data_IF_211008518212
#
_entry.id   IF_211008518212
#
_cell.length_a   1.000
_cell.length_b   1.000
_cell.length_c   1.000
_cell.angle_alpha   90.00
_cell.angle_beta   90.00
_cell.angle_gamma   90.00
#
_symmetry.space_group_name_H-M   'P 1'
#
loop_
_entity.id
_entity.type
_entity.pdbx_description
1 polymer ?
#
# COMPACT_ATOMS: atom_id res chain seq x y z
N UNK A 1 21.91 -20.05 -5.37
CA UNK A 1 19.80 -19.83 -5.76
C UNK A 1 19.70 -19.67 -4.61
N UNK A 2 19.03 -18.49 -4.42
CA UNK A 2 17.93 -18.37 -3.29
C UNK A 2 16.99 -19.07 -3.32
N UNK A 3 16.23 -19.61 -3.04
CA UNK A 3 14.70 -20.36 -2.97
C UNK A 3 13.96 -19.54 -1.88
N UNK A 4 12.39 -19.22 -2.53
CA UNK A 4 11.36 -18.97 -2.19
C UNK A 4 10.25 -20.00 -1.74
N UNK A 5 9.88 -18.78 -0.05
CA UNK A 5 8.40 -19.94 0.15
C UNK A 5 7.50 -18.77 -0.34
N UNK A 6 6.26 -18.68 -1.30
CA UNK A 6 5.54 -18.35 -1.31
C UNK A 6 3.95 -18.52 -0.58
N UNK A 7 3.47 -17.47 0.27
CA UNK A 7 2.14 -17.78 0.97
C UNK A 7 1.01 -16.77 0.69
N UNK A 8 0.04 -17.32 0.50
CA UNK A 8 -1.27 -16.88 0.76
C UNK A 8 -2.70 -16.90 1.79
N UNK A 9 -2.77 -16.49 2.58
CA UNK A 9 -3.83 -17.39 3.72
C UNK A 9 -5.14 -16.78 3.43
N UNK A 10 -5.27 -15.47 2.39
CA UNK A 10 -6.54 -15.20 2.02
C UNK A 10 -7.13 -15.59 0.32
N UNK A 11 -6.72 -16.54 -0.13
CA UNK A 11 -7.17 -16.78 -1.23
C UNK A 11 -6.50 -15.85 -2.28
N UNK A 12 -5.25 -15.45 -2.30
CA UNK A 12 -4.67 -14.74 -3.43
C UNK A 12 -4.48 -13.06 -3.11
N UNK A 13 -5.28 -12.76 -2.28
CA UNK A 13 -5.92 -10.94 -2.37
C UNK A 13 -4.21 -10.68 -1.91
N UNK A 14 -3.60 -11.59 -0.62
CA UNK A 14 -2.49 -11.19 0.00
C UNK A 14 -0.84 -11.96 -0.50
N UNK A 15 -0.25 -11.76 -0.84
CA UNK A 15 0.84 -12.54 -1.26
C UNK A 15 2.19 -12.15 -0.40
N UNK A 16 2.61 -13.37 0.50
CA UNK A 16 4.12 -13.12 1.01
C UNK A 16 4.77 -14.39 0.14
N UNK A 17 6.46 -13.52 0.88
CA UNK A 17 7.28 -14.39 0.33
C UNK A 17 8.34 -14.79 1.50
N UNK A 18 8.88 -15.38 1.81
CA UNK A 18 10.22 -15.76 2.50
C UNK A 18 11.58 -17.01 1.98
N UNK A 19 12.63 -16.63 2.40
CA UNK A 19 13.85 -17.31 1.96
C UNK A 19 13.52 -18.39 2.76
N UNK A 20 13.78 -19.94 1.73
CA UNK A 20 13.99 -21.02 2.44
C UNK A 20 15.20 -21.39 3.06
N UNK A 21 14.86 -21.93 4.29
CA UNK A 21 15.99 -22.19 5.34
C UNK A 21 16.15 -21.15 6.05
N UNK A 22 15.41 -19.88 6.80
CA UNK A 22 15.42 -18.77 7.72
C UNK A 22 14.00 -18.62 8.10
N UNK A 23 13.56 -19.40 8.97
CA UNK A 23 12.20 -19.40 9.75
C UNK A 23 12.08 -18.12 10.42
N UNK A 24 13.04 -17.01 10.80
CA UNK A 24 13.50 -16.06 11.51
C UNK A 24 13.12 -14.82 10.10
N UNK A 25 12.99 -14.98 9.32
CA UNK A 25 13.11 -13.69 8.65
C UNK A 25 11.63 -13.48 8.74
N UNK A 26 11.73 -12.07 8.34
CA UNK A 26 10.15 -11.60 7.77
C UNK A 26 10.17 -11.88 6.61
N UNK A 27 8.69 -11.43 6.80
CA UNK A 27 7.68 -11.73 5.23
C UNK A 27 8.23 -10.33 4.26
N UNK A 28 7.91 -10.86 2.94
CA UNK A 28 8.12 -9.84 1.90
C UNK A 28 6.67 -9.79 1.40
N UNK A 29 6.12 -8.44 1.55
CA UNK A 29 4.68 -8.43 0.81
C UNK A 29 5.17 -7.67 -0.78
N UNK A 30 3.59 -8.76 -1.42
CA UNK A 30 3.69 -8.21 -2.75
C UNK A 30 2.82 -7.13 -3.04
N UNK A 31 3.01 -5.72 -2.99
CA UNK A 31 2.09 -4.83 -3.83
C UNK A 31 2.29 -4.73 -5.51
N UNK A 32 0.88 -4.36 -5.46
CA UNK A 32 1.24 -4.04 -7.13
C UNK A 32 0.88 -2.18 -6.84
N UNK A 33 1.46 -1.91 -8.18
CA UNK A 33 1.67 -0.21 -8.02
C UNK A 33 1.04 -0.23 -9.38
N UNK A 34 0.56 1.14 -9.67
CA UNK A 34 0.76 2.18 -11.35
C UNK A 34 1.77 3.05 -11.01
N UNK A 35 2.50 2.89 -11.98
CA UNK A 35 3.56 3.25 -12.42
C UNK A 35 3.94 3.58 -13.34
N UNK A 36 4.28 5.27 -13.72
CA UNK A 36 4.35 6.37 -14.85
C UNK A 36 2.54 6.60 -15.53
N UNK A 37 2.77 7.53 -16.41
CA UNK A 37 2.11 8.19 -17.15
C UNK A 37 0.52 7.00 -18.02
N UNK A 38 1.30 5.57 -18.44
CA UNK A 38 0.47 5.23 -19.14
C UNK A 38 -0.15 3.86 -17.98
N UNK A 39 -0.19 4.08 -16.64
CA UNK A 39 -0.64 3.60 -15.74
C UNK A 39 -0.19 1.88 -15.43
N UNK A 40 1.06 1.86 -16.03
CA UNK A 40 1.57 0.49 -16.03
C UNK A 40 1.97 -0.34 -14.49
N UNK A 41 1.20 -1.58 -14.01
CA UNK A 41 1.17 -2.36 -13.49
C UNK A 41 2.37 -2.73 -13.27
N UNK A 42 3.32 -2.35 -12.03
CA UNK A 42 4.45 -3.06 -11.41
C UNK A 42 3.72 -3.49 -10.23
N UNK A 43 5.36 -5.13 -10.02
CA UNK A 43 4.85 -5.89 -8.83
C UNK A 43 6.00 -5.96 -7.98
N UNK A 44 5.72 -5.03 -6.59
CA UNK A 44 6.84 -4.75 -6.24
C UNK A 44 7.02 -5.59 -4.57
N UNK A 45 7.73 -6.06 -4.22
CA UNK A 45 7.86 -6.88 -2.71
C UNK A 45 8.64 -6.09 -1.44
N UNK A 46 7.58 -5.81 -1.14
CA UNK A 46 8.33 -4.78 0.44
C UNK A 46 8.32 -5.30 1.82
N UNK A 47 9.22 -5.69 2.59
CA UNK A 47 9.48 -5.98 3.80
C UNK A 47 8.53 -5.70 4.36
N UNK A 48 8.62 -6.74 5.59
CA UNK A 48 7.03 -6.33 6.49
C UNK A 48 7.42 -5.12 7.36
N UNK A 49 8.69 -4.40 7.63
CA UNK A 49 8.94 -3.60 8.60
C UNK A 49 8.64 -2.46 7.89
N UNK A 50 8.33 -1.87 6.67
CA UNK A 50 8.09 -0.97 5.43
C UNK A 50 6.56 -0.50 5.73
N UNK A 51 6.06 -2.06 5.15
CA UNK A 51 4.38 -2.39 5.91
C UNK A 51 3.88 -1.84 7.26
N UNK A 52 4.39 -1.80 8.37
CA UNK A 52 4.41 -1.48 9.79
C UNK A 52 4.21 -0.28 9.61
N UNK A 53 5.30 0.10 9.12
CA UNK A 53 5.61 2.09 8.71
C UNK A 53 4.62 2.77 8.30
N UNK A 54 4.09 2.10 6.85
CA UNK A 54 3.31 2.76 6.22
C UNK A 54 2.09 2.56 7.22
N UNK A 55 1.40 1.70 8.00
CA UNK A 55 0.26 1.76 8.42
C UNK A 55 0.28 2.30 9.49
N UNK A 56 1.59 2.11 10.58
CA UNK A 56 1.75 3.24 12.21
C UNK A 56 1.03 4.48 11.00
N UNK A 57 2.14 5.12 10.25
CA UNK A 57 1.90 6.45 9.75
C UNK A 57 0.97 6.88 9.42
N UNK A 58 -0.20 6.19 9.02
CA UNK A 58 -1.23 6.11 8.47
C UNK A 58 -2.32 6.85 9.41
N UNK A 59 -2.08 5.56 10.26
CA UNK A 59 -2.99 5.90 11.90
C UNK A 59 -2.75 7.10 12.89
N UNK A 60 -1.56 7.55 13.12
CA UNK A 60 -1.24 9.05 13.19
C UNK A 60 -1.59 10.10 12.46
N UNK A 61 -1.29 9.96 11.20
CA UNK A 61 -2.37 10.85 10.02
C UNK A 61 -3.75 10.82 10.82
N UNK A 62 -4.67 10.00 10.71
CA UNK A 62 -6.06 9.78 10.80
C UNK A 62 -5.94 11.00 12.01
N UNK A 63 -5.27 10.56 13.21
CA UNK A 63 -5.49 10.82 14.38
C UNK A 63 -5.10 12.24 14.53
N UNK A 64 -4.19 12.90 13.64
CA UNK A 64 -3.71 14.74 13.54
C UNK A 64 -5.28 14.85 12.74
N UNK A 65 -5.77 14.47 12.30
CA UNK A 65 -7.25 15.08 10.75
C UNK A 65 -8.15 14.66 11.94
N UNK A 66 -8.31 14.04 12.96
CA UNK A 66 -9.58 14.28 13.85
C UNK A 66 -9.33 15.15 15.20
N UNK A 67 -7.88 15.99 15.16
CA UNK A 67 -7.52 16.68 16.47
C UNK A 67 -7.31 17.61 16.03
N UNK A 68 -6.92 18.70 14.51
CA UNK A 68 -7.36 19.39 13.90
C UNK A 68 -8.19 19.44 12.99
N UNK A 69 -9.68 20.41 12.93
CA UNK A 69 -10.53 20.51 12.07
C UNK A 69 -9.59 20.96 10.41
N UNK A 70 -9.23 22.02 10.59
CA UNK A 70 -8.95 22.37 9.05
C UNK A 70 -7.53 21.17 8.50
N UNK A 71 -7.17 20.75 8.97
CA UNK A 71 -6.54 19.36 8.37
C UNK A 71 -7.48 18.02 7.86
N UNK A 72 -8.42 17.91 8.91
CA UNK A 72 -9.95 17.27 7.99
C UNK A 72 -10.16 18.15 7.10
N UNK A 73 -10.75 18.71 6.60
CA UNK A 73 -11.30 19.68 6.13
C UNK A 73 -10.59 20.11 4.51
N UNK A 74 -9.02 20.28 5.16
CA UNK A 74 -8.15 20.26 3.75
C UNK A 74 -7.82 18.86 2.97
N UNK A 75 -7.69 17.64 3.77
CA UNK A 75 -8.07 16.14 3.37
C UNK A 75 -9.24 15.48 2.87
N UNK A 76 -10.48 16.12 3.20
CA UNK A 76 -11.91 15.80 2.72
C UNK A 76 -11.82 16.46 1.68
N UNK A 77 -11.36 18.30 0.77
CA UNK A 77 -11.30 18.47 -0.40
C UNK A 77 -10.44 17.84 -0.73
N UNK A 78 -9.09 17.64 -0.72
CA UNK A 78 -7.96 16.95 -1.87
C UNK A 78 -8.17 15.54 -2.16
N UNK A 79 -9.27 14.92 -1.09
CA UNK A 79 -9.98 13.83 -1.43
C UNK A 79 -11.24 13.58 -2.61
N UNK A 80 -11.95 14.97 -2.52
CA UNK A 80 -12.69 14.92 -3.35
C UNK A 80 -12.60 15.62 -4.73
N UNK A 81 -11.25 16.20 -4.93
CA UNK A 81 -10.69 16.87 -6.23
C UNK A 81 -9.42 15.58 -6.73
N UNK A 82 -9.15 14.49 -6.03
CA UNK A 82 -8.49 13.20 -6.44
C UNK A 82 -9.62 12.37 -6.81
N UNK A 83 -10.79 12.51 -6.69
CA UNK A 83 -11.45 11.58 -6.92
C UNK A 83 -12.17 11.62 -8.64
N UNK A 84 -12.22 13.50 -8.63
CA UNK A 84 -12.32 14.05 -9.81
C UNK A 84 -11.61 13.53 -10.77
N UNK A 85 -10.62 13.66 -10.35
CA UNK A 85 -9.25 13.66 -11.04
C UNK A 85 -9.25 11.79 -11.70
N UNK A 86 -9.45 11.31 -10.94
CA UNK A 86 -9.31 9.54 -11.07
C UNK A 86 -10.66 9.18 -12.06
N UNK A 87 -11.62 10.08 -11.95
CA UNK A 87 -13.00 10.00 -12.71
C UNK A 87 -12.62 10.35 -13.86
N UNK A 88 -12.23 11.45 -14.56
CA UNK A 88 -11.39 11.76 -15.70
C UNK A 88 -10.55 11.26 -16.51
N UNK A 89 -10.01 10.38 -15.89
CA UNK A 89 -8.96 9.03 -16.36
C UNK A 89 -9.41 8.02 -16.70
N UNK A 90 -10.68 7.67 -15.80
CA UNK A 90 -11.54 6.65 -16.71
C UNK A 90 -12.21 6.55 -17.12
N UNK A 91 -12.58 8.12 -18.45
CA UNK A 91 -13.31 8.24 -18.80
C UNK A 91 -14.93 8.13 -18.26
N UNK A 92 -15.94 9.24 -18.20
CA UNK A 92 -16.68 9.64 -19.31
C UNK A 92 -16.07 9.36 -20.80
#
# INVERSE_FOLDING_TARGET
>A
MTTWIYESPDGGKTVTRREFGDAGLEKDYLFRVNVGPNNTREEIWTPKNTVNEIIENSYYEALVREKYPAVREAWEHYQSLLQICIQQEKGV
#
